data_IF_635348169725
#
_entry.id   IF_635348169725
#
_cell.length_a   1.000
_cell.length_b   1.000
_cell.length_c   1.000
_cell.angle_alpha   90.00
_cell.angle_beta   90.00
_cell.angle_gamma   90.00
#
_symmetry.space_group_name_H-M   'P 1'
#
loop_
_entity.id
_entity.type
_entity.pdbx_description
1 polymer ?
#
# COMPACT_ATOMS: atom_id res chain seq x y z
N UNK A 1 -4.63 14.20 -7.93
CA UNK A 1 -3.97 14.07 -6.63
C UNK A 1 -4.31 15.15 -5.15
N UNK A 2 -4.73 14.44 -4.40
CA UNK A 2 -5.40 15.58 -3.34
C UNK A 2 -4.85 15.24 -1.94
N UNK A 3 -4.41 15.90 -1.14
CA UNK A 3 -4.11 15.97 0.11
C UNK A 3 -4.94 16.58 0.65
N UNK A 4 -5.49 15.47 1.96
CA UNK A 4 -6.37 16.06 2.62
C UNK A 4 -6.09 16.16 4.33
N UNK A 5 -6.47 17.50 4.99
CA UNK A 5 -5.90 17.32 6.38
C UNK A 5 -7.78 17.20 7.61
N UNK A 6 -7.37 16.23 8.39
CA UNK A 6 -8.22 15.77 8.88
C UNK A 6 -8.43 17.72 10.02
N UNK A 7 -9.87 17.54 10.10
CA UNK A 7 -9.99 19.28 10.82
C UNK A 7 -10.62 18.79 12.39
N UNK A 8 -11.65 18.39 12.65
CA UNK A 8 -11.86 17.46 13.94
C UNK A 8 -12.21 15.72 14.10
N UNK A 9 -12.83 15.74 15.39
CA UNK A 9 -13.05 14.06 15.41
C UNK A 9 -14.59 13.44 14.76
N UNK A 10 -15.15 14.34 13.82
CA UNK A 10 -16.30 13.92 13.36
C UNK A 10 -16.08 13.65 11.69
N UNK A 11 -14.37 13.31 11.79
CA UNK A 11 -14.31 12.97 10.43
C UNK A 11 -14.37 13.80 9.03
N UNK A 12 -14.62 15.14 9.59
CA UNK A 12 -14.29 15.93 8.84
C UNK A 12 -12.79 16.39 8.05
N UNK A 13 -12.93 16.66 6.53
CA UNK A 13 -11.73 16.41 6.17
C UNK A 13 -11.77 17.77 4.90
N UNK A 14 -10.45 18.22 5.44
CA UNK A 14 -10.15 19.67 4.44
C UNK A 14 -8.98 19.49 3.27
N UNK A 15 -9.24 20.16 1.95
CA UNK A 15 -8.13 19.85 0.82
C UNK A 15 -7.27 21.29 0.84
N UNK A 16 -5.52 20.63 1.75
CA UNK A 16 -4.80 21.51 1.82
C UNK A 16 -3.96 21.35 0.54
N UNK A 17 -3.71 20.69 -0.40
CA UNK A 17 -3.20 20.55 -1.42
C UNK A 17 -3.18 20.09 -2.80
N UNK A 18 -3.56 20.43 -3.97
CA UNK A 18 -3.38 19.40 -4.95
C UNK A 18 -2.53 19.53 -5.53
N UNK A 19 -2.32 18.32 -7.01
CA UNK A 19 -1.37 17.99 -7.55
C UNK A 19 -1.76 17.07 -9.17
N UNK A 20 -1.42 17.43 -10.07
CA UNK A 20 -1.81 16.76 -11.19
C UNK A 20 -0.82 15.60 -11.24
N UNK A 21 -1.87 14.28 -11.57
CA UNK A 21 -0.80 13.72 -11.59
C UNK A 21 0.55 12.89 -12.85
N UNK A 22 0.33 14.23 -13.69
CA UNK A 22 1.23 14.47 -14.93
C UNK A 22 2.36 14.50 -14.64
N UNK A 23 1.91 15.83 -13.30
CA UNK A 23 3.50 16.71 -12.60
C UNK A 23 4.19 15.51 -11.70
N UNK A 24 4.17 14.12 -11.58
CA UNK A 24 4.49 13.53 -10.23
C UNK A 24 6.03 13.01 -11.21
N UNK A 25 6.67 13.08 -11.28
CA UNK A 25 8.24 12.32 -11.68
C UNK A 25 8.41 11.23 -11.35
N UNK A 26 8.34 11.23 -10.34
CA UNK A 26 9.26 9.92 -9.14
C UNK A 26 8.75 9.59 -8.07
N UNK A 27 8.48 8.14 -7.25
CA UNK A 27 8.46 8.04 -6.03
C UNK A 27 9.74 7.41 -5.54
N UNK A 28 10.21 7.88 -4.69
CA UNK A 28 11.19 6.92 -3.37
C UNK A 28 10.84 6.48 -2.36
N UNK A 29 10.94 5.24 -2.15
CA UNK A 29 11.24 4.27 -1.29
C UNK A 29 11.62 4.50 0.12
N UNK A 30 12.83 5.49 -0.44
CA UNK A 30 13.99 5.60 0.82
C UNK A 30 14.97 4.34 0.63
N UNK A 31 14.51 3.61 1.68
CA UNK A 31 15.13 2.28 2.28
C UNK A 31 13.89 1.22 2.13
N UNK A 32 14.66 0.56 0.77
CA UNK A 32 14.19 -0.71 0.38
C UNK A 32 13.94 -1.97 1.48
N UNK A 33 14.45 -2.26 2.00
CA UNK A 33 15.34 -3.48 2.88
C UNK A 33 14.90 -3.29 4.37
N UNK A 34 14.14 -1.83 4.72
CA UNK A 34 13.80 -1.25 6.01
C UNK A 34 12.19 -1.46 5.63
N UNK A 35 11.53 -1.95 7.08
CA UNK A 35 10.37 -1.99 7.13
C UNK A 35 9.66 -0.56 8.01
N UNK A 36 9.50 0.59 6.67
CA UNK A 36 8.96 1.62 7.24
C UNK A 36 8.16 2.39 6.06
N UNK A 37 7.20 3.09 7.07
CA UNK A 37 6.05 3.69 5.87
C UNK A 37 6.78 4.99 5.59
N UNK A 38 7.86 5.71 5.12
CA UNK A 38 8.51 6.65 4.83
C UNK A 38 8.74 6.68 3.22
N UNK A 39 8.31 7.70 2.55
CA UNK A 39 8.79 7.45 1.16
C UNK A 39 8.87 9.24 0.72
N UNK A 40 8.91 9.78 -0.79
CA UNK A 40 9.09 11.24 -1.55
C UNK A 40 8.26 10.89 -2.22
N UNK A 41 8.02 11.85 -2.76
CA UNK A 41 7.10 12.19 -3.77
C UNK A 41 7.89 13.25 -5.01
N UNK A 42 8.33 13.25 -5.53
CA UNK A 42 9.09 14.48 -6.46
C UNK A 42 8.17 14.71 -7.62
N UNK A 43 7.59 15.68 -7.49
CA UNK A 43 7.37 16.94 -8.36
C UNK A 43 8.46 17.98 -8.96
N UNK A 44 7.58 19.19 -8.73
CA UNK A 44 9.02 20.23 -8.86
C UNK A 44 9.96 20.65 -7.57
N UNK A 45 8.96 20.17 -6.46
CA UNK A 45 9.56 20.36 -5.17
C UNK A 45 9.33 18.97 -4.66
N UNK A 46 9.89 18.43 -3.64
CA UNK A 46 10.03 17.19 -3.15
C UNK A 46 9.17 16.79 -1.84
N UNK A 47 8.02 16.11 -1.94
CA UNK A 47 7.62 15.80 -0.31
C UNK A 47 7.60 14.82 -0.04
N UNK A 48 8.24 14.95 1.57
CA UNK A 48 8.12 14.25 2.24
C UNK A 48 6.52 13.52 2.97
N UNK A 49 6.44 12.33 3.02
CA UNK A 49 5.39 11.30 2.83
C UNK A 49 5.61 10.14 4.09
N UNK A 50 4.54 10.01 4.70
CA UNK A 50 4.50 8.83 5.76
C UNK A 50 3.06 8.22 5.14
N UNK A 51 3.27 7.06 4.98
CA UNK A 51 2.08 6.12 5.13
C UNK A 51 1.48 5.45 5.99
N UNK A 52 0.06 5.08 5.88
CA UNK A 52 -0.34 4.34 7.19
C UNK A 52 0.38 3.56 7.87
N UNK A 53 1.14 2.63 6.81
CA UNK A 53 1.81 1.47 7.17
C UNK A 53 3.26 1.21 5.94
N UNK A 54 4.11 0.33 6.48
CA UNK A 54 4.86 0.03 4.69
C UNK A 54 4.14 -0.93 4.22
N UNK A 55 3.09 -1.63 4.14
CA UNK A 55 1.88 -2.17 3.09
C UNK A 55 1.44 -1.29 2.84
N UNK A 56 1.32 0.12 3.43
CA UNK A 56 0.39 1.23 2.27
C UNK A 56 0.84 1.92 1.46
N UNK A 57 2.69 1.58 1.53
CA UNK A 57 3.48 2.71 0.94
C UNK A 57 3.50 1.49 0.08
N UNK A 58 3.55 0.68 -0.34
CA UNK A 58 4.06 -0.73 -1.70
C UNK A 58 2.73 -0.75 -2.40
N UNK A 59 1.29 -0.52 -1.58
CA UNK A 59 -0.10 -0.44 -2.42
C UNK A 59 -0.05 0.76 -2.81
N UNK A 60 0.51 1.87 -2.48
CA UNK A 60 0.38 3.58 -3.04
C UNK A 60 0.94 3.69 -4.60
N UNK A 61 2.46 2.87 -4.12
CA UNK A 61 3.48 2.59 -5.08
C UNK A 61 2.59 2.29 -6.47
N UNK A 62 2.04 1.00 -6.22
CA UNK A 62 1.59 -0.15 -7.08
C UNK A 62 0.77 0.81 -8.21
N UNK A 63 -0.67 1.65 -6.66
CA UNK A 63 -1.42 2.27 -7.70
C UNK A 63 -1.07 3.22 -8.54
N UNK A 64 -0.02 3.75 -8.27
CA UNK A 64 0.37 5.11 -8.96
C UNK A 64 1.03 4.44 -10.41
N UNK A 65 1.59 3.46 -10.32
CA UNK A 65 2.36 2.39 -11.51
C UNK A 65 1.65 2.47 -12.54
N UNK A 66 0.27 1.75 -12.15
CA UNK A 66 -0.83 1.18 -13.11
C UNK A 66 -1.70 2.25 -13.24
N UNK A 67 -1.95 3.82 -12.52
CA UNK A 67 -2.73 5.06 -12.78
C UNK A 67 -1.93 5.69 -14.41
N UNK A 68 0.07 5.22 -14.51
CA UNK A 68 0.12 5.91 -15.19
C UNK A 68 0.03 4.98 -16.38
N UNK A 69 0.06 3.64 -16.17
CA UNK A 69 -0.04 2.93 -17.00
C UNK A 69 -0.83 2.82 -18.21
N UNK A 70 -1.99 3.14 -17.34
CA UNK A 70 -3.71 3.10 -17.94
C UNK A 70 -3.87 4.62 -18.52
N UNK A 71 -3.39 5.90 -18.04
CA UNK A 71 -3.95 6.76 -18.57
C UNK A 71 -2.19 7.89 -18.94
N UNK A 72 -1.47 7.98 -18.42
CA UNK A 72 -0.49 9.05 -18.84
C UNK A 72 0.52 8.43 -19.82
N UNK A 73 1.02 6.89 -20.00
CA UNK A 73 2.20 6.05 -20.37
C UNK A 73 3.00 7.05 -20.39
N UNK A 74 3.82 7.66 -19.71
CA UNK A 74 4.81 8.50 -19.52
C UNK A 74 5.66 7.63 -18.62
N UNK A 75 7.36 7.87 -18.95
CA UNK A 75 8.52 7.10 -18.25
C UNK A 75 8.27 7.78 -16.84
N UNK A 76 7.74 7.04 -15.60
CA UNK A 76 7.63 7.07 -14.35
C UNK A 76 8.37 6.64 -13.91
N UNK A 77 9.32 6.58 -12.72
CA UNK A 77 10.26 6.41 -11.77
C UNK A 77 9.66 5.98 -10.56
N UNK A 78 10.08 4.80 -10.49
CA UNK A 78 9.79 3.55 -8.76
C UNK A 78 11.26 3.54 -8.43
N UNK A 79 11.59 3.92 -7.20
CA UNK A 79 12.89 3.64 -6.65
C UNK A 79 13.03 3.19 -5.41
N UNK A 80 13.89 2.79 -5.02
CA UNK A 80 14.19 2.32 -3.46
C UNK A 80 12.96 1.63 -3.03
N UNK A 81 12.05 0.55 -4.20
CA UNK A 81 11.10 0.07 -3.21
C UNK A 81 11.41 -1.79 -3.85
N UNK A 82 11.25 -2.31 -3.10
CA UNK A 82 11.85 -4.07 -3.09
C UNK A 82 10.77 -4.42 -4.42
N UNK A 83 10.79 -4.58 -5.28
CA UNK A 83 10.62 -5.05 -6.68
C UNK A 83 10.11 -6.46 -6.77
N UNK A 84 9.82 -7.30 -5.19
CA UNK A 84 9.35 -8.63 -4.82
C UNK A 84 8.12 -8.07 -4.19
N UNK A 85 7.81 -6.94 -3.61
CA UNK A 85 7.00 -6.16 -2.93
C UNK A 85 5.56 -5.76 -3.89
N UNK A 86 6.51 -5.00 -5.18
CA UNK A 86 5.58 -3.77 -6.36
C UNK A 86 4.80 -4.49 -7.11
N UNK A 87 5.77 -5.88 -7.89
CA UNK A 87 4.94 -7.03 -8.35
C UNK A 87 3.83 -7.30 -7.64
N UNK A 88 2.55 -7.72 -8.18
CA UNK A 88 1.32 -8.02 -7.58
C UNK A 88 1.36 -9.68 -7.40
N UNK A 89 2.13 -10.18 -9.08
CA UNK A 89 2.53 -11.27 -9.06
C UNK A 89 3.30 -12.38 -8.23
N UNK A 90 4.03 -11.91 -7.58
CA UNK A 90 4.75 -12.47 -6.33
C UNK A 90 3.97 -12.87 -5.43
N UNK A 91 2.65 -12.12 -4.94
CA UNK A 91 2.30 -12.23 -3.97
C UNK A 91 0.94 -13.45 -4.03
N UNK A 92 1.03 -13.74 -5.50
CA UNK A 92 0.28 -14.76 -6.34
C UNK A 92 1.24 -15.97 -6.63
N UNK A 93 2.52 -15.73 -6.41
CA UNK A 93 3.51 -16.66 -6.69
C UNK A 93 3.17 -18.18 -6.12
N UNK A 94 3.72 -19.10 -6.51
CA UNK A 94 3.47 -20.58 -5.79
C UNK A 94 3.82 -20.73 -4.36
N UNK A 95 4.89 -20.02 -4.36
CA UNK A 95 4.77 -20.01 -2.49
C UNK A 95 4.27 -19.23 -1.77
N UNK A 96 3.69 -18.38 -2.00
CA UNK A 96 2.59 -17.48 -1.20
C UNK A 96 1.56 -17.99 -0.77
N UNK A 97 1.07 -18.87 -2.31
CA UNK A 97 -0.41 -19.93 -2.29
C UNK A 97 -0.13 -20.49 -1.02
N UNK A 98 0.31 -21.22 -0.57
CA UNK A 98 0.86 -22.23 0.53
C UNK A 98 0.16 -21.38 1.94
N UNK A 99 1.21 -20.25 2.03
CA UNK A 99 0.69 -19.54 3.27
C UNK A 99 -0.92 -19.22 3.33
N UNK A 100 -1.30 -18.57 2.42
CA UNK A 100 -3.16 -18.53 2.15
C UNK A 100 -3.67 -19.32 2.50
N UNK A 101 -3.47 -20.47 2.40
CA UNK A 101 -4.29 -22.08 2.53
C UNK A 101 -3.81 -22.06 3.93
N UNK A 102 -2.44 -22.36 4.39
CA UNK A 102 -2.11 -22.60 6.02
C UNK A 102 -3.18 -21.51 6.54
N UNK A 103 -2.99 -20.22 6.23
CA UNK A 103 -4.06 -18.83 6.86
C UNK A 103 -5.41 -19.89 7.10
N UNK A 104 -6.12 -19.73 5.75
CA UNK A 104 -7.40 -20.04 5.76
C UNK A 104 -7.58 -21.48 6.91
N UNK A 105 -6.63 -22.51 6.95
CA UNK A 105 -6.64 -23.49 7.49
C UNK A 105 -6.90 -23.63 8.77
N UNK A 106 -5.94 -22.36 8.91
CA UNK A 106 -6.12 -21.40 10.82
C UNK A 106 -6.96 -21.31 11.34
N UNK A 107 -8.21 -20.13 10.07
CA UNK A 107 -8.99 -19.54 10.39
C UNK A 107 -10.15 -20.63 10.83
N UNK A 108 -10.09 -21.46 10.34
CA UNK A 108 -10.94 -22.55 10.26
C UNK A 108 -10.93 -23.66 11.39
N UNK A 109 -10.26 -24.11 11.61
CA UNK A 109 -9.64 -24.42 13.07
C UNK A 109 -9.82 -23.59 14.06
N UNK A 110 -9.67 -22.80 14.12
CA UNK A 110 -9.54 -21.43 14.95
C UNK A 110 -11.00 -21.50 15.21
N UNK A 111 -12.03 -21.42 14.12
CA UNK A 111 -13.33 -21.62 14.18
C UNK A 111 -14.25 -22.39 14.86
N UNK A 112 -13.82 -23.42 14.59
CA UNK A 112 -14.16 -25.15 15.16
C UNK A 112 -13.52 -25.36 16.70
N UNK A 113 -12.48 -25.08 17.07
CA UNK A 113 -12.32 -24.83 18.21
C UNK A 113 -13.44 -23.77 19.18
N UNK A 114 -13.43 -22.64 18.83
CA UNK A 114 -14.66 -21.75 19.38
C UNK A 114 -15.64 -22.78 19.72
N UNK A 115 -15.94 -22.78 18.22
CA UNK A 115 -17.82 -23.74 18.43
C UNK A 115 -17.58 -25.15 19.13
N UNK A 116 -16.62 -26.14 19.26
CA UNK A 116 -16.28 -26.63 20.52
C UNK A 116 -16.32 -26.27 21.98
N UNK A 117 -15.88 -25.69 21.87
CA UNK A 117 -15.98 -25.11 23.37
C UNK A 117 -16.76 -23.74 24.09
N UNK A 118 -17.90 -23.66 22.90
CA UNK A 118 -19.09 -23.03 23.23
C UNK A 118 -20.14 -24.32 23.92
N UNK A 119 -20.11 -24.23 25.37
CA UNK A 119 -21.21 -24.98 25.69
C UNK A 119 -21.71 -24.44 25.37
N UNK A 120 -23.45 -24.92 24.73
CA UNK A 120 -24.83 -24.73 24.44
C UNK A 120 -25.33 -25.11 25.68
N UNK A 121 -25.47 -23.39 26.17
CA UNK A 121 -26.12 -23.32 27.20
C UNK A 121 -27.82 -22.96 26.83
#
# INVERSE_FOLDING_TARGET
MVKHWRVDREEKYEIVEKWFLKDLEMIDGKEADTDNPYFDMHFQKVYNMEAYSCASKYTFARTLNKLNATYLKKDFKIVNFDDTYLNDDSIWSSSNRDFLVVMRVCFYASNLLCLSLCRLS
#
